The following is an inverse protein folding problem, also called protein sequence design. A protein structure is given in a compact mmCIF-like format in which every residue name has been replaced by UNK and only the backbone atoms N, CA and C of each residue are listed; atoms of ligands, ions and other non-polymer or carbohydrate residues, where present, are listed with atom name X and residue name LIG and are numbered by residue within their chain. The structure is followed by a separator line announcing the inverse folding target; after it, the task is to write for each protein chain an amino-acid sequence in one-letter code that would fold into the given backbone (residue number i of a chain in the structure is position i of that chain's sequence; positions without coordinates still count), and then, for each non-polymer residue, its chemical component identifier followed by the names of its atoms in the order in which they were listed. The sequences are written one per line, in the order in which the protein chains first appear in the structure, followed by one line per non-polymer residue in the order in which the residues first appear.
data_IF_432176444757
#
_entry.id   IF_432176444757
#
_cell.length_a   1.000
_cell.length_b   1.000
_cell.length_c   1.000
_cell.angle_alpha   90.00
_cell.angle_beta   90.00
_cell.angle_gamma   90.00
#
_symmetry.space_group_name_H-M   'P 1'
#
loop_
_entity.id
_entity.type
_entity.pdbx_description
1 polymer ?
#
# COMPACT_ATOMS: atom_id res chain seq x y z
N UNK A 1 -6.02 13.48 -7.99
CA UNK A 1 -5.53 15.11 -7.29
C UNK A 1 -4.07 15.37 -7.88
N UNK A 2 -3.18 14.68 -7.12
CA UNK A 2 -1.89 15.05 -7.40
C UNK A 2 -1.27 15.11 -8.68
N UNK A 3 -1.52 14.96 -9.36
CA UNK A 3 -1.36 15.22 -11.18
C UNK A 3 -2.19 16.18 -11.60
N UNK A 4 -2.75 16.84 -11.14
CA UNK A 4 -3.99 18.27 -11.12
C UNK A 4 -3.09 19.50 -10.51
N UNK A 5 -2.54 19.04 -9.47
CA UNK A 5 -1.73 20.11 -8.85
C UNK A 5 -0.78 20.12 -9.27
N UNK A 6 0.32 19.49 -10.33
CA UNK A 6 1.67 19.58 -11.07
C UNK A 6 1.25 20.68 -11.87
N UNK A 7 2.08 21.88 -11.84
CA UNK A 7 2.65 22.57 -12.44
C UNK A 7 3.78 22.71 -13.25
N UNK A 8 4.12 22.57 -14.36
CA UNK A 8 2.86 22.37 -15.78
C UNK A 8 2.70 21.23 -15.83
N UNK A 9 1.61 20.76 -16.29
CA UNK A 9 0.44 19.55 -16.49
C UNK A 9 1.21 18.72 -17.56
N UNK A 10 1.85 17.98 -17.54
CA UNK A 10 2.41 17.11 -18.51
C UNK A 10 2.39 15.41 -17.81
N UNK A 11 1.78 14.54 -18.94
CA UNK A 11 2.20 13.28 -18.22
C UNK A 11 3.69 12.96 -18.40
N UNK A 12 4.61 12.82 -19.03
CA UNK A 12 5.84 12.49 -19.05
C UNK A 12 6.71 13.12 -17.88
N UNK A 13 6.50 14.50 -17.31
CA UNK A 13 7.21 14.97 -16.10
C UNK A 13 6.65 14.05 -14.86
N UNK A 14 5.12 13.97 -14.93
CA UNK A 14 5.09 13.01 -13.94
C UNK A 14 5.58 11.67 -13.61
N UNK A 15 5.41 11.14 -14.66
CA UNK A 15 6.18 9.46 -15.03
C UNK A 15 7.14 9.92 -14.39
N UNK A 16 8.24 10.66 -14.58
CA UNK A 16 9.75 10.60 -14.64
C UNK A 16 9.52 11.22 -12.97
N UNK A 17 9.25 11.50 -12.58
CA UNK A 17 9.06 12.03 -10.88
C UNK A 17 8.71 11.10 -10.02
N UNK A 18 7.56 10.46 -10.48
CA UNK A 18 6.80 9.07 -10.45
C UNK A 18 8.59 7.57 -10.15
N UNK A 19 8.86 7.46 -11.38
CA UNK A 19 9.90 6.55 -12.01
C UNK A 19 10.74 7.12 -10.37
N UNK A 20 11.61 8.48 -10.71
CA UNK A 20 12.85 8.97 -9.78
C UNK A 20 12.32 8.16 -8.36
N UNK A 21 10.98 8.83 -7.72
CA UNK A 21 10.34 8.70 -6.20
C UNK A 21 10.99 7.49 -5.90
N UNK A 22 10.10 6.34 -7.20
CA UNK A 22 10.28 4.96 -6.54
C UNK A 22 11.52 4.36 -6.49
N UNK A 23 12.11 5.02 -7.38
CA UNK A 23 13.94 4.56 -7.59
C UNK A 23 14.35 4.91 -6.37
N UNK A 24 14.35 6.00 -5.49
CA UNK A 24 14.73 6.70 -4.07
C UNK A 24 14.52 5.32 -3.46
N UNK A 25 12.95 5.59 -3.18
CA UNK A 25 12.27 4.78 -2.61
C UNK A 25 12.72 3.22 -2.19
N UNK A 26 12.98 2.51 -3.52
CA UNK A 26 13.20 1.56 -3.47
C UNK A 26 15.22 0.73 -2.93
N UNK A 27 15.86 2.18 -3.29
CA UNK A 27 17.31 1.95 -2.97
C UNK A 27 17.54 1.95 -1.39
N UNK A 28 16.78 2.86 -0.84
CA UNK A 28 16.46 2.86 0.91
C UNK A 28 15.88 1.73 1.06
N UNK A 29 15.13 1.01 0.44
CA UNK A 29 14.33 -0.44 1.57
C UNK A 29 15.49 -1.42 0.55
N UNK A 30 16.27 -1.43 -0.40
CA UNK A 30 17.48 -2.32 -0.79
C UNK A 30 18.39 -2.15 1.19
N UNK A 31 18.44 -0.94 1.27
CA UNK A 31 19.97 -0.52 2.15
C UNK A 31 19.63 -1.00 2.98
N UNK A 32 17.97 -0.93 3.79
CA UNK A 32 17.68 -0.56 5.05
C UNK A 32 17.25 -2.60 5.18
N UNK A 33 16.99 -3.11 4.09
CA UNK A 33 16.84 -4.90 3.97
C UNK A 33 18.54 -5.56 4.14
N UNK A 34 19.20 -4.98 3.28
CA UNK A 34 20.62 -5.59 3.38
C UNK A 34 21.69 -5.30 4.87
N UNK A 35 21.42 -4.06 5.34
CA UNK A 35 21.87 -3.69 6.56
C UNK A 35 21.51 -4.57 7.94
N UNK A 36 20.17 -4.24 7.76
CA UNK A 36 19.39 -5.56 8.90
C UNK A 36 19.66 -6.80 8.38
N UNK A 37 19.75 -7.26 7.03
CA UNK A 37 20.43 -9.24 7.52
C UNK A 37 21.78 -9.04 7.65
N UNK A 38 22.62 -8.14 7.05
CA UNK A 38 24.06 -8.31 7.80
C UNK A 38 23.77 -7.70 9.46
N UNK A 39 23.08 -7.37 9.99
CA UNK A 39 23.32 -6.64 11.68
C UNK A 39 22.98 -8.72 12.02
N UNK A 40 21.78 -8.98 11.81
CA UNK A 40 21.14 -10.49 13.03
C UNK A 40 21.21 -11.54 11.92
N UNK A 41 21.58 -11.89 10.95
CA UNK A 41 21.33 -12.49 9.82
C UNK A 41 19.48 -12.78 9.09
N UNK A 42 19.23 -14.37 9.05
CA UNK A 42 18.13 -14.77 8.59
C UNK A 42 16.97 -14.48 9.78
N UNK A 43 16.52 -13.70 9.73
CA UNK A 43 14.88 -13.25 10.34
C UNK A 43 13.84 -13.43 9.67
N UNK A 44 12.51 -13.39 10.79
CA UNK A 44 11.36 -13.37 10.47
C UNK A 44 10.49 -12.38 11.24
N UNK A 45 9.49 -10.89 10.83
CA UNK A 45 8.79 -10.29 11.52
C UNK A 45 9.72 -9.01 11.40
N UNK A 46 8.73 -8.11 12.37
CA UNK A 46 9.30 -6.87 12.59
C UNK A 46 11.34 -6.62 13.07
N UNK A 47 11.80 -6.06 12.04
CA UNK A 47 13.46 -6.00 12.79
C UNK A 47 13.78 -5.45 13.79
N UNK A 48 12.13 -3.86 14.25
CA UNK A 48 12.22 -3.06 15.54
C UNK A 48 12.39 -4.31 16.70
N UNK A 49 12.12 -5.23 16.88
CA UNK A 49 11.65 -5.86 18.28
C UNK A 49 13.08 -6.59 18.18
N UNK A 50 14.12 -7.16 17.51
CA UNK A 50 15.34 -7.28 17.99
C UNK A 50 16.42 -6.10 18.57
N UNK A 51 16.58 -4.79 18.29
CA UNK A 51 16.97 -3.83 18.77
C UNK A 51 16.61 -3.59 20.11
N UNK A 52 17.39 -3.76 21.22
CA UNK A 52 17.29 -3.27 22.49
C UNK A 52 17.40 -1.79 22.97
N UNK A 53 16.25 -1.02 23.07
CA UNK A 53 16.27 0.43 22.54
C UNK A 53 16.40 0.88 24.47
N UNK A 54 16.65 0.56 25.30
CA UNK A 54 17.61 0.65 26.27
C UNK A 54 19.04 0.83 26.61
N UNK A 55 19.50 -0.12 25.64
CA UNK A 55 21.23 0.22 25.65
C UNK A 55 21.49 0.87 24.71
N UNK A 56 20.70 0.97 23.37
CA UNK A 56 21.19 2.36 22.50
C UNK A 56 20.64 3.19 22.08
N UNK A 57 21.21 4.47 22.29
CA UNK A 57 20.41 5.77 22.51
C UNK A 57 19.35 5.93 21.23
N UNK A 58 20.42 5.69 19.83
CA UNK A 58 20.15 5.91 18.38
C UNK A 58 19.32 5.09 18.27
N UNK A 59 18.85 3.82 18.72
CA UNK A 59 17.68 2.83 18.37
C UNK A 59 16.34 3.77 18.96
N UNK A 60 16.66 3.70 20.05
CA UNK A 60 15.63 4.57 21.03
C UNK A 60 15.30 6.42 20.21
N UNK A 61 15.83 6.67 19.71
CA UNK A 61 15.15 8.30 18.84
C UNK A 61 14.34 7.54 17.40
N UNK A 62 15.01 6.62 16.80
CA UNK A 62 14.47 5.61 15.85
C UNK A 62 13.29 5.02 16.03
N UNK A 63 12.73 4.62 17.46
CA UNK A 63 11.40 4.39 17.89
C UNK A 63 10.79 5.41 18.22
N UNK A 64 10.80 6.60 19.16
CA UNK A 64 10.21 7.63 18.58
C UNK A 64 10.13 8.21 17.76
N UNK A 65 10.59 8.09 16.57
CA UNK A 65 10.50 8.24 15.00
C UNK A 65 9.41 7.87 14.39
N UNK A 66 9.66 6.37 14.20
CA UNK A 66 8.39 5.53 13.92
C UNK A 66 7.20 5.56 14.85
N UNK A 67 7.06 5.99 16.35
CA UNK A 67 5.70 5.63 16.77
C UNK A 67 5.32 7.29 16.30
N UNK A 68 5.73 8.58 16.76
CA UNK A 68 5.34 9.62 15.77
C UNK A 68 4.46 9.86 13.87
N UNK A 69 5.23 8.73 13.25
CA UNK A 69 5.05 8.44 12.17
C UNK A 69 3.65 7.98 11.98
N UNK A 70 3.82 7.03 12.81
CA UNK A 70 2.28 5.48 12.74
C UNK A 70 1.09 6.59 13.25
N UNK A 71 1.54 7.07 14.50
CA UNK A 71 0.40 8.20 14.79
C UNK A 71 -0.46 9.18 13.66
N UNK A 72 0.72 10.09 13.32
CA UNK A 72 0.11 10.76 12.02
C UNK A 72 -0.37 10.16 11.18
N UNK A 73 0.53 9.31 10.66
CA UNK A 73 0.07 8.44 9.22
C UNK A 73 -2.02 7.84 10.09
N UNK A 74 -1.73 6.83 10.61
CA UNK A 74 -3.05 6.78 10.95
C UNK A 74 -4.51 7.64 10.77
N UNK A 75 -4.21 8.81 11.52
CA UNK A 75 -4.83 9.85 11.25
C UNK A 75 -5.33 9.74 10.10
N UNK A 76 -4.54 10.07 8.78
CA UNK A 76 -4.75 10.00 7.64
C UNK A 76 -5.23 8.88 6.83
N UNK A 77 -4.92 7.67 7.14
CA UNK A 77 -5.50 7.07 6.61
C UNK A 77 -6.75 6.42 7.24
N UNK A 78 -7.17 6.61 8.01
CA UNK A 78 -8.34 6.79 8.54
C UNK A 78 -9.52 7.27 7.90
N UNK A 79 -8.95 8.89 7.78
CA UNK A 79 -9.90 10.20 7.41
C UNK A 79 -10.09 9.46 5.79
N UNK A 80 -8.61 8.92 5.00
CA UNK A 80 -9.12 8.06 3.63
C UNK A 80 -10.03 7.35 3.25
N UNK A 81 -9.46 6.11 4.24
CA UNK A 81 -11.25 5.42 4.17
C UNK A 81 -12.19 5.75 4.46
N UNK A 82 -12.39 6.65 5.52
CA UNK A 82 -14.10 7.04 5.98
C UNK A 82 -14.13 7.25 4.58
N UNK A 83 -13.33 8.33 4.12
CA UNK A 83 -14.41 9.11 2.59
C UNK A 83 -14.33 7.98 1.14
N UNK A 84 -13.95 7.21 0.94
CA UNK A 84 -14.35 5.82 0.50
C UNK A 84 -15.10 5.15 0.83
N UNK A 85 -14.99 4.76 1.84
CA UNK A 85 -16.80 4.15 2.09
C UNK A 85 -17.91 4.92 2.47
N UNK A 86 -18.09 6.63 2.89
CA UNK A 86 -19.46 7.54 2.88
C UNK A 86 -19.94 7.16 1.89
N UNK A 87 -19.68 7.26 0.47
CA UNK A 87 -19.83 7.01 -1.19
C UNK A 87 -20.60 5.62 -1.10
N UNK A 88 -20.07 4.44 -0.97
CA UNK A 88 -20.46 3.19 -1.03
C UNK A 88 -21.95 2.86 -0.14
N UNK A 89 -22.06 4.05 0.99
CA UNK A 89 -23.22 3.40 2.07
C UNK A 89 -24.34 4.32 1.61
N UNK A 90 -23.82 5.22 0.46
CA UNK A 90 -24.84 6.42 -0.49
C UNK A 90 -25.07 7.46 0.73
N UNK A 91 -23.84 7.74 1.76
CA UNK A 91 -23.94 9.04 2.27
C UNK A 91 -22.99 9.67 1.84
N UNK A 92 -23.18 10.79 1.31
CA UNK A 92 -22.36 12.20 0.57
C UNK A 92 -21.65 12.35 1.76
N UNK A 93 -20.16 12.38 1.15
CA UNK A 93 -18.89 13.15 2.51
C UNK A 93 -18.95 14.43 2.93
N UNK A 94 -19.43 15.28 1.87
CA UNK A 94 -19.32 16.36 2.40
C UNK A 94 -20.63 17.22 2.99
N UNK A 95 -22.05 16.36 3.18
CA UNK A 95 -22.97 16.67 3.38
C UNK A 95 -23.61 16.22 4.77
N UNK A 96 -23.09 15.37 5.21
CA UNK A 96 -23.22 14.35 6.09
C UNK A 96 -23.36 15.26 7.97
N UNK A 97 -23.90 14.69 8.57
CA UNK A 97 -24.21 15.73 9.77
C UNK A 97 -23.06 15.12 11.15
N UNK A 98 -22.30 15.89 11.75
CA UNK A 98 -21.35 15.84 12.39
C UNK A 98 -21.23 14.82 13.42
N UNK A 99 -22.70 14.06 13.66
CA UNK A 99 -22.70 12.85 14.34
C UNK A 99 -22.75 11.40 13.70
N UNK A 100 -22.95 11.42 12.63
CA UNK A 100 -22.58 10.80 11.67
C UNK A 100 -21.04 10.23 10.62
N UNK A 101 -20.89 11.58 10.89
CA UNK A 101 -18.74 11.82 10.17
C UNK A 101 -18.43 11.28 11.92
N UNK A 102 -18.44 11.27 13.02
CA UNK A 102 -17.92 10.79 14.17
C UNK A 102 -17.78 9.56 14.22
N UNK A 103 -19.42 8.48 14.01
CA UNK A 103 -19.43 7.07 14.27
C UNK A 103 -18.57 6.23 13.21
N UNK A 104 -18.96 7.22 11.88
CA UNK A 104 -17.99 6.54 10.96
C UNK A 104 -16.72 6.13 11.43
N UNK A 105 -15.98 7.43 11.91
CA UNK A 105 -14.35 7.62 12.37
C UNK A 105 -13.91 6.57 13.29
N UNK A 106 -14.94 6.50 14.20
CA UNK A 106 -14.57 6.02 15.54
C UNK A 106 -15.04 4.17 15.16
N UNK A 107 -16.09 4.16 14.78
CA UNK A 107 -16.32 2.90 14.43
C UNK A 107 -15.26 2.25 13.25
N UNK A 108 -14.93 3.21 12.22
CA UNK A 108 -13.18 2.25 11.67
C UNK A 108 -12.01 2.14 12.28
N UNK A 109 -11.83 3.05 13.73
CA UNK A 109 -10.56 3.11 14.42
C UNK A 109 -10.92 1.62 15.42
N UNK A 110 -12.23 1.92 16.11
CA UNK A 110 -12.17 0.68 16.55
C UNK A 110 -12.24 -0.77 15.72
N UNK A 111 -12.45 -0.77 14.51
CA UNK A 111 -12.22 -1.77 13.81
C UNK A 111 -10.76 -2.42 13.62
N UNK A 112 -10.08 -1.44 13.01
CA UNK A 112 -8.35 -1.31 13.08
C UNK A 112 -7.81 -1.75 14.45
N UNK A 113 -8.32 -1.42 15.23
CA UNK A 113 -7.68 -1.84 16.57
C UNK A 113 -8.02 -2.97 16.88
N UNK A 114 -9.17 -3.22 16.56
CA UNK A 114 -9.76 -5.14 17.02
C UNK A 114 -8.55 -5.69 16.09
N UNK A 115 -8.54 -5.05 15.02
CA UNK A 115 -7.84 -6.42 13.93
C UNK A 115 -5.80 -6.17 13.89
N UNK A 116 -5.86 -5.15 14.78
CA UNK A 116 -4.59 -5.77 15.23
C UNK A 116 -3.88 -6.18 16.41
N UNK A 117 -5.20 -5.73 16.93
CA UNK A 117 -4.88 -6.52 18.82
C UNK A 117 -5.02 -8.48 18.46
N UNK A 118 -6.10 -9.16 17.56
CA UNK A 118 -6.13 -10.37 17.30
C UNK A 118 -5.15 -10.76 16.12
N UNK A 119 -4.27 -9.87 15.29
CA UNK A 119 -3.65 -10.36 14.44
C UNK A 119 -1.79 -9.87 14.97
N UNK A 120 -1.26 -11.72 15.51
CA UNK A 120 0.06 -11.15 16.25
C UNK A 120 1.37 -11.11 15.19
N UNK A 121 0.85 -11.34 13.63
CA UNK A 121 2.53 -10.96 13.20
C UNK A 121 1.68 -9.79 11.72
N UNK A 122 2.41 -8.95 11.57
CA UNK A 122 2.62 -7.92 10.97
C UNK A 122 2.53 -8.32 9.27
N UNK A 123 3.64 -9.74 8.99
CA UNK A 123 3.56 -10.51 8.28
C UNK A 123 2.55 -10.63 7.21
N UNK A 124 1.86 -10.72 8.21
CA UNK A 124 -0.04 -11.68 7.58
C UNK A 124 -0.67 -10.37 6.32
N UNK A 125 -0.72 -9.21 7.50
CA UNK A 125 -1.51 -8.03 7.32
C UNK A 125 -0.44 -7.57 5.92
N UNK A 126 0.75 -7.51 6.02
CA UNK A 126 1.69 -6.82 4.71
C UNK A 126 1.42 -7.82 3.74
N UNK A 127 1.71 -9.01 3.50
CA UNK A 127 1.54 -9.90 2.73
C UNK A 127 0.04 -9.77 1.65
N UNK A 128 -1.16 -9.82 2.92
CA UNK A 128 -2.54 -10.11 2.45
C UNK A 128 -2.66 -8.34 1.57
N UNK A 129 -1.93 -7.47 2.32
CA UNK A 129 -2.27 -5.76 1.91
C UNK A 129 -2.02 -6.22 0.46
N UNK A 130 -0.21 -6.27 0.40
CA UNK A 130 0.64 -6.44 -1.14
C UNK A 130 -0.10 -7.32 -1.94
N UNK A 131 0.06 -8.50 -1.79
CA UNK A 131 -0.75 -9.94 -2.76
C UNK A 131 -2.33 -8.77 -3.20
N UNK A 132 -3.39 -8.87 -2.26
CA UNK A 132 -4.60 -8.62 -2.90
C UNK A 132 -5.13 -6.98 -3.37
N UNK A 133 -4.62 -5.88 -2.48
CA UNK A 133 -4.90 -4.91 -2.69
C UNK A 133 -3.64 -4.03 -3.91
N UNK A 134 -2.65 -4.78 -3.11
CA UNK A 134 -1.17 -4.09 -4.64
C UNK A 134 -1.39 -4.96 -5.66
N UNK A 135 -1.82 -6.50 -6.02
CA UNK A 135 -2.28 -6.89 -7.34
C UNK A 135 -3.47 -6.18 -7.93
N UNK A 136 -4.25 -5.66 -7.52
CA UNK A 136 -5.90 -5.26 -7.95
C UNK A 136 -5.56 -3.83 -8.48
N UNK A 137 -5.11 -3.23 -7.37
CA UNK A 137 -4.60 -1.90 -7.57
C UNK A 137 -3.94 -1.02 -8.86
N UNK A 138 -2.64 -2.12 -8.66
CA UNK A 138 -1.22 -1.81 -8.73
C UNK A 138 -1.25 -2.18 -10.60
N UNK A 139 -1.67 -3.57 -10.87
CA UNK A 139 -1.63 -4.08 -12.25
C UNK A 139 -2.94 -4.19 -13.19
N UNK A 140 -3.97 -4.94 -12.55
CA UNK A 140 -5.21 -5.71 -13.04
C UNK A 140 -6.03 -4.30 -13.11
N UNK A 141 -6.71 -2.93 -12.57
CA UNK A 141 -7.49 -1.99 -12.67
C UNK A 141 -6.80 -1.13 -13.90
N UNK A 142 -5.64 -0.33 -13.72
CA UNK A 142 -4.95 0.11 -14.95
C UNK A 142 -4.90 -0.52 -16.00
N UNK A 143 -4.66 -1.80 -16.31
CA UNK A 143 -4.91 -2.68 -17.17
C UNK A 143 -5.73 -2.35 -17.60
N UNK A 144 -7.19 -3.26 -17.30
CA UNK A 144 -8.22 -3.05 -17.38
C UNK A 144 -8.93 -1.32 -17.71
N UNK A 145 -8.63 -0.71 -17.18
CA UNK A 145 -9.00 1.25 -17.37
C UNK A 145 -8.07 1.31 -19.19
N UNK A 146 -7.45 0.79 -19.51
CA UNK A 146 -6.44 1.28 -20.76
C UNK A 146 -7.24 0.45 -21.56
N UNK A 147 -7.86 -0.92 -21.71
CA UNK A 147 -8.22 -1.45 -21.91
C UNK A 147 -9.87 -1.16 -22.64
N UNK A 148 -10.75 -0.45 -21.90
CA UNK A 148 -12.08 -0.45 -21.87
C UNK A 148 -12.36 1.18 -21.86
N UNK A 149 -11.18 2.14 -21.55
CA UNK A 149 -11.45 3.02 -21.53
C UNK A 149 -11.40 3.72 -23.20
N UNK A 150 -10.63 3.26 -23.81
CA UNK A 150 -10.34 3.47 -25.55
C UNK A 150 -10.97 2.69 -26.51
N UNK A 151 -11.17 3.82 -27.68
CA UNK A 151 -11.69 2.44 -28.56
C UNK A 151 -10.45 1.65 -29.15
N UNK A 152 -10.39 0.42 -28.65
CA UNK A 152 -9.75 -0.45 -28.09
C UNK A 152 -9.27 -1.41 -29.17
N UNK A 153 -8.25 -0.86 -30.59
CA UNK A 153 -8.28 -1.77 -31.56
C UNK A 153 -7.09 -1.97 -31.66
N UNK A 154 -6.36 -3.29 -32.34
CA UNK A 154 -5.06 -3.75 -32.72
C UNK A 154 -4.15 -2.30 -33.79
N UNK A 155 -4.95 -1.77 -34.48
CA UNK A 155 -4.66 -0.93 -35.35
C UNK A 155 -4.30 0.63 -34.62
N UNK A 156 -4.72 0.86 -33.26
CA UNK A 156 -4.68 1.83 -32.38
C UNK A 156 -3.60 2.41 -31.77
N UNK A 157 -3.56 0.62 -30.92
CA UNK A 157 -2.63 0.84 -29.60
C UNK A 157 -0.92 0.19 -30.08
N UNK A 158 -1.36 -0.18 -31.41
CA UNK A 158 0.30 -1.11 -31.32
C UNK A 158 0.58 -2.28 -30.81
N UNK A 159 1.19 -3.28 -31.20
CA UNK A 159 1.72 -4.52 -30.77
C UNK A 159 1.96 -4.53 -29.53
N UNK A 160 3.06 -4.02 -29.37
CA UNK A 160 4.14 -3.89 -27.90
C UNK A 160 3.23 -3.14 -26.83
N UNK A 161 1.92 -2.10 -26.70
CA UNK A 161 1.53 -1.93 -25.78
C UNK A 161 0.26 -2.64 -25.68
N UNK A 162 -0.12 -3.17 -26.53
CA UNK A 162 -1.29 -4.70 -26.85
C UNK A 162 -0.58 -5.64 -25.68
N UNK A 163 0.37 -6.17 -26.15
CA UNK A 163 1.35 -7.26 -25.12
C UNK A 163 1.19 -6.90 -24.18
N UNK A 164 2.23 -5.46 -23.53
CA UNK A 164 2.41 -5.17 -22.14
C UNK A 164 1.32 -4.82 -21.54
N UNK A 165 0.11 -4.73 -22.36
CA UNK A 165 -1.30 -4.62 -20.93
C UNK A 165 -1.69 -5.97 -20.99
N UNK A 166 -1.44 -6.79 -21.65
CA UNK A 166 -2.39 -8.69 -21.25
C UNK A 166 -0.87 -8.92 -20.26
N UNK A 167 0.12 -8.41 -20.46
CA UNK A 167 1.77 -9.05 -19.47
C UNK A 167 1.31 -8.34 -18.46
N UNK A 168 0.76 -7.24 -18.25
CA UNK A 168 0.70 -6.03 -16.48
C UNK A 168 -0.40 -7.04 -15.75
N UNK A 169 -1.88 -7.38 -17.07
CA UNK A 169 -2.89 -8.48 -16.38
C UNK A 169 -2.58 -9.25 -15.81
N UNK A 170 -2.20 -10.23 -16.53
CA UNK A 170 -1.60 -11.45 -16.39
C UNK A 170 -0.60 -11.98 -14.69
N UNK A 171 0.41 -10.61 -14.94
CA UNK A 171 0.88 -10.38 -14.10
C UNK A 171 0.75 -10.09 -12.71
N UNK A 172 -0.77 -9.29 -12.40
CA UNK A 172 -1.74 -8.90 -11.78
C UNK A 172 -2.47 -9.89 -10.92
N UNK A 173 -2.81 -10.86 -11.39
CA UNK A 173 -4.13 -12.51 -11.54
C UNK A 173 -2.41 -13.13 -10.91
N UNK A 174 -1.48 -13.40 -10.94
CA UNK A 174 -0.47 -14.04 -10.87
C UNK A 174 -0.13 -13.62 -9.63
N UNK A 175 0.22 -12.23 -9.63
CA UNK A 175 0.68 -11.64 -8.03
C UNK A 175 -0.44 -11.59 -6.70
N UNK A 176 -1.96 -11.52 -7.20
CA UNK A 176 -2.90 -11.82 -6.70
C UNK A 176 -2.87 -13.32 -6.13
N UNK A 177 -2.93 -14.37 -6.65
CA UNK A 177 -3.01 -16.07 -6.44
C UNK A 177 -2.18 -16.07 -5.61
N UNK A 178 -0.33 -15.78 -6.13
CA UNK A 178 0.41 -16.15 -5.18
C UNK A 178 0.68 -15.72 -4.22
N UNK A 179 0.15 -14.29 -4.27
CA UNK A 179 0.53 -13.36 -2.88
C UNK A 179 -0.38 -13.80 -2.04
N UNK A 180 -2.07 -14.03 -2.04
CA UNK A 180 -2.63 -14.46 -1.10
C UNK A 180 -2.74 -16.09 -1.05
N UNK A 181 -2.20 -17.10 -1.50
CA UNK A 181 -1.56 -18.55 -1.50
C UNK A 181 -0.42 -18.42 -0.39
N UNK A 182 0.48 -17.81 -0.85
CA UNK A 182 1.50 -17.46 0.33
C UNK A 182 1.49 -16.91 1.40
N UNK A 183 0.57 -16.12 1.84
CA UNK A 183 0.10 -15.72 3.07
C UNK A 183 -0.99 -16.76 3.75
N UNK A 184 -1.91 -17.59 3.19
CA UNK A 184 -2.76 -18.20 3.56
C UNK A 184 -1.13 -19.62 4.02
N UNK A 185 -0.63 -20.28 3.60
CA UNK A 185 -0.37 -20.80 3.88
C UNK A 185 0.77 -20.50 5.03
N UNK A 186 1.54 -19.44 4.95
CA UNK A 186 2.08 -19.27 6.27
C UNK A 186 1.06 -18.91 7.14
N UNK A 187 0.10 -18.28 7.11
CA UNK A 187 -0.81 -18.82 8.15
C UNK A 187 -1.43 -20.16 8.91
N UNK A 188 -1.18 -21.10 8.12
CA UNK A 188 -1.78 -22.33 8.16
C UNK A 188 -0.67 -22.94 8.93
N UNK A 189 0.89 -22.60 8.39
CA UNK A 189 1.73 -23.55 8.80
C UNK A 189 2.53 -23.00 10.13
N UNK A 190 1.95 -21.58 10.70
CA UNK A 190 2.47 -21.25 11.82
C UNK A 190 0.78 -21.58 13.32
#
# INVERSE_FOLDING_TARGET
VMALEMRPRTLGRFTICAAVSMTICSILYYATGLFGYLDFGEMQGSILLRYNPLEEPHVLVSYVGVFIKICASFGLLNNACRSALFPLIGWDPYTVVYWKYLIGAVSLAVLVLMLGLFVPNVNIVFGFTGGVCGGFVGFILPALYVMYAGGWSFRSVGVINYCCTYLILAAGVVAVVFGTAATIYSVATN
#
